data_IF_359229320984
#
_entry.id   IF_359229320984
#
_cell.length_a   1.000
_cell.length_b   1.000
_cell.length_c   1.000
_cell.angle_alpha   90.00
_cell.angle_beta   90.00
_cell.angle_gamma   90.00
#
_symmetry.space_group_name_H-M   'P 1'
#
loop_
_entity.id
_entity.type
_entity.pdbx_description
1 polymer ?
#
# COMPACT_ATOMS: atom_id res chain seq x y z
N UNK A 1 54.42 7.55 20.93
CA UNK A 1 53.60 6.58 19.99
C UNK A 1 52.44 6.96 18.59
N UNK A 2 53.39 7.13 17.67
CA UNK A 2 53.48 6.26 16.73
C UNK A 2 52.78 5.13 16.22
N UNK A 3 52.35 5.25 14.88
CA UNK A 3 52.56 5.99 13.35
C UNK A 3 51.80 5.78 12.64
N UNK A 4 52.30 6.54 11.30
CA UNK A 4 51.32 6.59 10.15
C UNK A 4 51.42 6.11 9.03
N UNK A 5 50.86 5.31 7.90
CA UNK A 5 51.04 5.03 6.53
C UNK A 5 49.79 4.40 5.97
N UNK A 6 49.30 4.72 5.27
CA UNK A 6 49.60 5.51 3.43
C UNK A 6 48.09 5.33 3.54
N UNK A 7 47.02 6.07 2.17
CA UNK A 7 48.00 7.19 1.21
C UNK A 7 47.66 6.23 0.20
N UNK A 8 47.02 6.67 -1.05
CA UNK A 8 47.37 6.82 -2.47
C UNK A 8 46.65 5.40 -3.15
N UNK A 9 45.61 6.07 -4.09
CA UNK A 9 45.18 5.47 -5.44
C UNK A 9 44.45 6.68 -6.34
N UNK A 10 45.01 7.04 -6.37
CA UNK A 10 45.41 7.12 -8.37
C UNK A 10 44.90 7.67 -8.89
N UNK A 11 44.57 9.03 -9.22
CA UNK A 11 44.16 9.82 -10.72
C UNK A 11 44.32 9.39 -11.83
N UNK A 12 43.87 9.08 -12.97
CA UNK A 12 44.23 9.64 -14.16
C UNK A 12 42.97 9.58 -15.15
N UNK A 13 42.49 10.27 -15.63
CA UNK A 13 42.29 10.21 -17.68
C UNK A 13 41.83 11.60 -17.85
N UNK A 14 42.34 12.33 -18.25
CA UNK A 14 42.35 13.92 -19.34
C UNK A 14 43.13 13.95 -19.89
N UNK A 15 43.42 14.86 -20.88
CA UNK A 15 44.16 15.60 -21.55
C UNK A 15 45.05 14.87 -22.40
N UNK A 16 44.97 14.71 -23.75
CA UNK A 16 45.64 14.19 -24.81
C UNK A 16 45.62 15.19 -26.26
N UNK A 17 46.00 16.94 -25.47
CA UNK A 17 47.12 17.74 -26.40
C UNK A 17 47.38 17.64 -27.98
N UNK A 18 47.09 18.53 -28.44
CA UNK A 18 47.34 19.12 -29.67
C UNK A 18 48.99 19.73 -29.52
N UNK A 19 49.56 19.14 -30.72
CA UNK A 19 50.40 20.16 -31.23
C UNK A 19 51.43 19.70 -32.57
N UNK A 20 51.84 20.92 -33.29
CA UNK A 20 53.12 21.13 -34.21
C UNK A 20 52.94 19.68 -35.65
N UNK A 21 52.97 20.13 -36.58
CA UNK A 21 53.50 20.09 -37.59
C UNK A 21 55.14 20.13 -37.83
N UNK A 22 55.28 19.68 -39.00
CA UNK A 22 56.89 19.78 -39.43
C UNK A 22 57.24 20.51 -41.19
N UNK A 23 58.00 21.05 -41.10
CA UNK A 23 57.98 21.50 -43.21
C UNK A 23 58.96 20.34 -43.18
N UNK A 24 58.86 19.86 -44.41
CA UNK A 24 59.66 19.91 -45.38
C UNK A 24 59.84 20.16 -46.68
N UNK A 25 60.72 20.68 -47.63
CA UNK A 25 60.28 21.25 -49.11
C UNK A 25 60.82 20.80 -50.33
N UNK A 26 60.30 20.68 -50.97
CA UNK A 26 60.35 20.76 -52.73
C UNK A 26 59.69 19.03 -53.23
N UNK A 27 59.17 19.85 -54.29
CA UNK A 27 59.15 19.34 -55.63
C UNK A 27 58.40 20.10 -56.82
N UNK A 28 58.35 20.15 -58.13
CA UNK A 28 58.25 21.18 -58.96
C UNK A 28 56.97 20.88 -59.43
N UNK A 29 56.45 22.47 -60.09
CA UNK A 29 55.29 22.41 -60.70
C UNK A 29 55.22 22.17 -62.42
N UNK A 30 54.35 21.06 -63.06
CA UNK A 30 53.72 20.35 -63.98
C UNK A 30 52.88 21.61 -64.59
N UNK A 31 52.48 21.29 -66.07
CA UNK A 31 51.35 22.24 -66.70
C UNK A 31 50.30 22.00 -66.14
N UNK A 32 49.75 23.26 -67.06
CA UNK A 32 47.88 23.30 -66.71
C UNK A 32 47.36 22.19 -68.01
N UNK A 33 46.84 21.31 -67.97
CA UNK A 33 45.93 20.53 -68.42
C UNK A 33 44.68 20.50 -67.96
N UNK A 34 43.59 21.33 -68.31
CA UNK A 34 42.46 21.56 -68.37
C UNK A 34 42.10 20.65 -68.41
N UNK A 35 41.32 19.32 -67.33
CA UNK A 35 40.82 18.50 -66.91
C UNK A 35 39.02 19.15 -67.15
N UNK A 36 38.39 18.87 -68.54
CA UNK A 36 37.11 19.21 -68.50
C UNK A 36 36.11 18.54 -67.77
N UNK A 37 35.70 19.11 -66.33
CA UNK A 37 34.71 18.04 -65.92
C UNK A 37 33.49 18.23 -65.84
N UNK A 38 33.49 17.05 -66.72
CA UNK A 38 31.82 16.67 -67.40
C UNK A 38 30.67 16.09 -65.65
N UNK A 39 29.74 17.01 -65.33
CA UNK A 39 29.50 16.82 -64.36
C UNK A 39 28.27 15.36 -64.18
N UNK A 40 28.29 14.75 -63.25
CA UNK A 40 27.79 13.73 -63.44
C UNK A 40 26.37 13.80 -63.07
N UNK A 41 25.00 13.14 -63.48
CA UNK A 41 23.92 13.03 -63.55
C UNK A 41 23.29 13.13 -62.32
N UNK A 42 23.13 14.09 -60.94
CA UNK A 42 22.11 13.94 -59.96
C UNK A 42 20.97 13.53 -60.57
N UNK A 43 20.98 12.41 -60.50
CA UNK A 43 18.92 11.84 -59.90
C UNK A 43 18.48 12.43 -58.65
N UNK A 44 16.97 13.09 -59.36
CA UNK A 44 16.90 13.53 -57.96
C UNK A 44 16.76 12.91 -57.48
N UNK A 45 16.40 12.66 -56.08
CA UNK A 45 15.96 11.72 -55.34
C UNK A 45 14.37 12.26 -54.63
N UNK A 46 13.26 11.92 -55.30
CA UNK A 46 11.96 12.81 -55.31
C UNK A 46 11.64 11.75 -53.65
N UNK A 47 12.09 12.95 -52.52
CA UNK A 47 11.43 12.37 -51.65
C UNK A 47 10.01 12.65 -51.11
N UNK A 48 9.05 11.82 -51.34
CA UNK A 48 7.71 12.03 -50.86
C UNK A 48 7.61 12.17 -49.52
N UNK A 49 6.72 13.34 -49.30
CA UNK A 49 6.46 13.99 -48.46
C UNK A 49 5.04 13.18 -47.27
N UNK A 50 5.09 12.85 -46.34
CA UNK A 50 3.96 12.46 -46.05
C UNK A 50 2.90 13.01 -46.24
N UNK A 51 1.78 12.64 -46.75
CA UNK A 51 0.29 13.64 -47.00
C UNK A 51 -0.09 14.09 -45.34
N UNK A 52 -0.83 15.23 -45.75
CA UNK A 52 -1.89 15.28 -44.02
C UNK A 52 -2.26 14.67 -43.97
N UNK A 53 -3.23 13.71 -44.73
CA UNK A 53 -4.39 12.40 -44.91
C UNK A 53 -3.89 11.13 -43.95
N UNK A 54 -2.22 11.07 -44.19
CA UNK A 54 -1.64 9.74 -43.42
C UNK A 54 -1.39 10.32 -42.22
N UNK A 55 -0.97 11.86 -41.88
CA UNK A 55 -0.73 11.91 -40.48
C UNK A 55 -2.01 12.40 -39.93
N UNK A 56 -3.36 12.61 -40.21
CA UNK A 56 -4.70 12.94 -39.64
C UNK A 56 -5.36 11.14 -39.15
N UNK A 57 -4.97 10.06 -40.36
CA UNK A 57 -5.14 8.64 -39.79
C UNK A 57 -4.22 8.18 -38.42
N UNK A 58 -2.65 8.31 -38.87
CA UNK A 58 -1.80 8.37 -37.71
C UNK A 58 -2.30 8.80 -36.39
N UNK A 59 -2.58 10.02 -36.23
CA UNK A 59 -3.10 10.86 -34.92
C UNK A 59 -4.46 10.23 -34.79
N UNK A 60 -5.21 9.62 -35.34
CA UNK A 60 -6.84 9.13 -34.83
C UNK A 60 -5.93 7.34 -34.63
N UNK A 61 -5.78 6.65 -35.56
CA UNK A 61 -4.58 5.52 -34.74
C UNK A 61 -4.59 6.06 -33.17
N UNK A 62 -3.35 6.67 -32.92
CA UNK A 62 -2.65 6.94 -32.08
C UNK A 62 -4.10 7.52 -30.58
N UNK A 63 -4.37 8.39 -30.71
CA UNK A 63 -5.87 9.01 -29.81
C UNK A 63 -6.12 7.89 -29.50
N UNK A 64 -6.96 6.46 -30.65
CA UNK A 64 -7.69 5.16 -29.94
C UNK A 64 -7.06 4.19 -29.26
N UNK A 65 -5.24 4.27 -29.65
CA UNK A 65 -4.19 3.54 -28.57
C UNK A 65 -3.69 3.97 -27.58
N UNK A 66 -3.48 5.35 -27.67
CA UNK A 66 -3.81 6.10 -25.72
C UNK A 66 -4.93 5.87 -25.00
N UNK A 67 -5.37 6.25 -25.35
CA UNK A 67 -7.57 5.92 -24.76
C UNK A 67 -7.65 4.66 -24.20
N UNK A 68 -6.97 3.34 -24.97
CA UNK A 68 -7.67 2.12 -24.69
C UNK A 68 -6.39 1.70 -23.01
N UNK A 69 -5.33 2.21 -23.22
CA UNK A 69 -3.62 2.02 -22.25
C UNK A 69 -4.23 3.14 -20.67
N UNK A 70 -5.23 4.05 -20.72
CA UNK A 70 -5.01 4.71 -19.44
C UNK A 70 -6.88 3.90 -18.88
N UNK A 71 -7.33 3.24 -18.81
CA UNK A 71 -7.95 2.59 -18.70
C UNK A 71 -7.64 1.07 -17.70
N UNK A 72 -6.83 0.53 -18.65
CA UNK A 72 -6.14 -0.58 -17.86
C UNK A 72 -5.03 -0.06 -17.03
N UNK A 73 -4.47 1.26 -16.81
CA UNK A 73 -3.37 1.59 -15.84
C UNK A 73 -3.92 1.57 -14.67
N UNK A 74 -5.86 2.29 -14.49
CA UNK A 74 -6.78 3.07 -13.46
C UNK A 74 -6.51 1.31 -12.52
N UNK A 75 -6.70 0.49 -13.20
CA UNK A 75 -7.32 -1.19 -12.88
C UNK A 75 -6.19 -1.50 -11.51
N UNK A 76 -4.49 -1.41 -12.57
CA UNK A 76 -3.46 -1.95 -11.79
C UNK A 76 -3.14 -1.31 -10.88
N UNK A 77 -3.41 0.20 -10.59
CA UNK A 77 -3.10 0.94 -9.19
C UNK A 77 -3.89 0.15 -8.52
N UNK A 78 -5.48 0.57 -8.64
CA UNK A 78 -6.47 -0.01 -7.61
C UNK A 78 -6.22 -1.27 -7.28
N UNK A 79 -5.61 -2.45 -8.02
CA UNK A 79 -5.22 -4.06 -7.26
C UNK A 79 -3.98 -3.09 -6.42
N UNK A 80 -3.35 -3.16 -7.31
CA UNK A 80 -1.66 -2.55 -5.95
C UNK A 80 -1.98 -1.92 -5.09
N UNK A 81 -2.98 -0.87 -4.78
CA UNK A 81 -3.63 -0.47 -3.45
C UNK A 81 -4.54 -1.42 -2.42
N UNK A 82 -5.26 -1.90 -3.20
CA UNK A 82 -5.72 -3.09 -2.46
C UNK A 82 -4.88 -4.49 -1.99
N UNK A 83 -3.93 -4.54 -2.39
CA UNK A 83 -2.64 -5.80 -2.07
C UNK A 83 -1.68 -4.84 -0.89
N UNK A 84 -1.69 -3.59 -1.47
CA UNK A 84 -1.25 -2.76 -0.25
C UNK A 84 -1.29 -3.08 1.07
N UNK A 85 -3.18 -2.54 1.18
CA UNK A 85 -3.89 -2.26 2.26
C UNK A 85 -4.20 -3.77 2.69
N UNK A 86 -4.38 -5.17 2.01
CA UNK A 86 -4.51 -6.41 2.49
C UNK A 86 -3.14 -6.84 3.24
N UNK A 87 -1.83 -6.03 3.33
CA UNK A 87 -0.51 -6.49 3.84
C UNK A 87 -0.28 -5.38 4.88
N UNK A 88 -0.57 -4.50 4.97
CA UNK A 88 -0.90 -3.36 5.95
C UNK A 88 -1.96 -4.14 7.10
N UNK A 89 -3.19 -4.70 6.60
CA UNK A 89 -4.18 -5.28 7.43
C UNK A 89 -3.38 -6.59 8.36
N UNK A 90 -2.69 -7.58 7.32
CA UNK A 90 -1.57 -8.47 8.08
C UNK A 90 -0.69 -7.90 9.18
N UNK A 91 -0.30 -7.05 9.12
CA UNK A 91 0.92 -6.23 8.87
C UNK A 91 0.38 -5.72 11.08
N UNK A 92 -0.77 -5.22 10.64
CA UNK A 92 -1.73 -4.91 11.85
C UNK A 92 -2.09 -6.39 12.73
N UNK A 93 -2.01 -7.36 12.16
CA UNK A 93 -2.88 -8.16 12.97
C UNK A 93 -1.82 -9.07 13.79
N UNK A 94 -0.47 -9.03 12.94
CA UNK A 94 0.99 -9.18 13.58
C UNK A 94 1.39 -8.83 14.39
N UNK A 95 1.18 -7.33 14.63
CA UNK A 95 1.70 -6.53 15.58
C UNK A 95 0.19 -6.57 16.82
N UNK A 96 -0.60 -6.55 16.87
CA UNK A 96 -1.65 -7.02 17.68
C UNK A 96 -1.46 -8.25 18.63
N UNK A 97 -0.82 -9.15 17.90
CA UNK A 97 -0.17 -10.33 18.16
C UNK A 97 1.16 -10.29 19.09
N UNK A 98 1.92 -9.56 19.01
CA UNK A 98 3.15 -9.12 19.36
C UNK A 98 3.19 -8.22 20.25
N UNK A 99 1.65 -7.21 20.69
CA UNK A 99 1.42 -6.19 21.43
C UNK A 99 1.42 -7.55 22.88
N UNK A 100 0.31 -8.36 22.13
CA UNK A 100 -0.42 -9.68 23.25
C UNK A 100 0.97 -10.15 23.67
N UNK A 101 1.65 -11.02 23.25
CA UNK A 101 3.09 -11.13 23.21
C UNK A 101 3.44 -10.91 24.85
N UNK A 102 3.88 -9.51 24.95
CA UNK A 102 4.85 -8.39 25.16
C UNK A 102 4.04 -7.65 26.28
N UNK A 103 2.56 -7.51 26.25
CA UNK A 103 2.41 -6.17 27.30
C UNK A 103 1.16 -7.42 28.19
N UNK A 104 1.09 -7.20 29.44
CA UNK A 104 0.43 -8.69 30.72
C UNK A 104 -0.60 -7.29 31.07
N UNK A 105 -1.45 -7.91 31.97
CA UNK A 105 -2.10 -7.11 32.62
C UNK A 105 -1.92 -7.77 33.92
N UNK A 106 -2.92 -7.27 34.95
CA UNK A 106 -2.42 -6.52 36.41
C UNK A 106 -2.17 -8.72 37.36
N UNK A 107 -2.85 -9.13 36.77
CA UNK A 107 -2.23 -11.18 36.97
C UNK A 107 -2.19 -11.42 36.11
N UNK A 108 -0.80 -10.99 35.38
CA UNK A 108 0.07 -11.52 34.36
C UNK A 108 -0.29 -12.26 33.08
N UNK A 109 -1.84 -12.09 33.04
CA UNK A 109 -2.25 -12.79 31.49
C UNK A 109 -1.89 -11.94 30.24
N UNK A 110 -1.59 -12.32 28.92
CA UNK A 110 -1.43 -11.81 27.98
C UNK A 110 -3.37 -10.24 27.83
N UNK A 111 -3.21 -9.67 27.20
CA UNK A 111 -4.31 -8.68 26.94
C UNK A 111 -3.97 -8.12 25.47
N UNK A 112 -5.45 -7.33 24.55
CA UNK A 112 -5.46 -6.81 23.34
C UNK A 112 -5.29 -5.07 23.86
N UNK A 113 -4.55 -4.36 22.97
CA UNK A 113 -4.79 -2.82 23.12
C UNK A 113 -6.30 -2.30 22.98
N UNK A 114 -6.90 -1.28 23.87
CA UNK A 114 -7.62 -0.87 23.37
C UNK A 114 -7.89 0.42 21.96
N UNK A 115 -8.76 0.18 21.50
CA UNK A 115 -9.09 1.11 20.06
C UNK A 115 -8.92 2.46 20.79
N UNK A 116 -8.54 3.37 19.84
CA UNK A 116 -8.09 4.98 19.91
C UNK A 116 -9.62 5.25 19.26
N UNK A 117 -10.17 6.51 20.20
CA UNK A 117 -11.78 6.92 20.17
C UNK A 117 -11.68 8.61 19.65
N UNK A 118 -10.26 9.15 20.25
CA UNK A 118 -10.41 10.42 19.85
C UNK A 118 -8.89 10.73 18.86
N UNK A 119 -8.70 10.20 17.93
CA UNK A 119 -7.84 10.07 16.68
C UNK A 119 -6.34 10.50 17.13
N UNK A 120 -5.94 10.02 18.50
CA UNK A 120 -4.63 10.46 18.16
C UNK A 120 -3.13 9.43 18.25
N UNK A 121 -3.76 8.56 18.34
CA UNK A 121 -3.46 7.11 17.84
C UNK A 121 -2.79 5.90 18.72
N UNK A 122 -2.94 6.07 20.47
CA UNK A 122 -2.64 6.36 21.52
C UNK A 122 -4.25 4.81 21.86
N UNK A 123 -4.17 3.68 23.04
CA UNK A 123 -5.11 2.99 23.25
C UNK A 123 -5.65 4.36 24.25
N UNK A 124 -7.59 4.04 24.04
CA UNK A 124 -8.27 4.71 24.67
C UNK A 124 -8.72 3.84 26.10
N UNK A 125 -8.64 4.26 26.99
CA UNK A 125 -9.11 3.66 28.53
C UNK A 125 -9.22 4.39 29.70
N UNK A 126 -10.42 3.84 30.69
CA UNK A 126 -10.68 4.47 32.06
C UNK A 126 -10.15 3.36 32.63
N UNK A 127 -9.26 3.69 33.14
CA UNK A 127 -8.11 3.01 33.92
C UNK A 127 -8.13 1.20 33.58
N UNK A 128 -8.52 0.55 33.94
CA UNK A 128 -8.58 -0.99 33.10
C UNK A 128 -8.97 -1.60 31.89
N UNK A 129 -10.35 -0.69 31.79
CA UNK A 129 -11.28 -1.24 30.99
C UNK A 129 -11.25 0.02 29.54
N UNK A 130 -11.34 -0.88 27.97
CA UNK A 130 -11.46 0.18 27.52
C UNK A 130 -12.47 1.46 27.41
N UNK A 131 -12.21 2.51 27.09
CA UNK A 131 -13.07 3.59 26.85
C UNK A 131 -14.61 3.23 25.95
N UNK A 132 -14.06 2.88 24.65
CA UNK A 132 -15.16 1.75 23.67
C UNK A 132 -14.78 0.54 23.63
N UNK A 133 -15.19 -0.15 22.61
CA UNK A 133 -15.03 -1.65 22.10
C UNK A 133 -14.70 -1.63 21.04
N UNK A 134 -15.07 -0.42 20.11
CA UNK A 134 -14.96 -0.11 18.57
C UNK A 134 -14.80 0.73 18.59
N UNK A 135 -13.44 1.45 17.37
CA UNK A 135 -13.02 2.56 17.08
C UNK A 135 -11.93 2.68 16.17
N UNK A 136 -10.68 3.04 16.46
CA UNK A 136 -9.28 2.87 15.60
C UNK A 136 -8.57 1.94 15.79
N UNK A 137 -7.61 1.86 14.77
CA UNK A 137 -6.07 0.79 15.34
C UNK A 137 -5.78 1.79 15.98
N UNK A 138 -5.13 1.70 16.75
CA UNK A 138 -4.04 2.94 17.74
C UNK A 138 -2.89 2.52 17.60
N UNK A 139 -2.53 2.78 16.56
CA UNK A 139 -1.35 2.47 15.02
C UNK A 139 -0.21 3.38 16.07
N UNK A 140 -0.19 4.28 16.97
CA UNK A 140 1.25 4.72 17.43
C UNK A 140 1.63 3.82 18.51
N UNK A 141 0.86 3.19 19.66
CA UNK A 141 1.16 2.29 20.36
C UNK A 141 1.50 1.20 19.63
N UNK A 142 0.83 0.60 18.59
CA UNK A 142 1.69 -0.25 17.68
C UNK A 142 2.93 -0.31 17.39
N UNK A 143 3.31 0.99 16.85
CA UNK A 143 4.29 1.41 16.49
C UNK A 143 4.16 1.82 14.12
N UNK A 144 3.05 1.69 13.95
CA UNK A 144 2.43 1.38 12.21
C UNK A 144 2.09 2.58 11.71
N UNK A 145 2.16 2.48 10.61
CA UNK A 145 1.13 3.49 9.64
C UNK A 145 -0.48 3.69 10.06
N UNK A 146 -0.68 4.50 10.11
CA UNK A 146 -2.63 5.58 9.91
C UNK A 146 -3.35 5.20 9.52
N UNK A 147 -2.75 5.24 7.98
CA UNK A 147 -3.76 4.76 6.91
C UNK A 147 -3.80 3.82 5.86
N UNK A 148 -4.72 3.34 4.95
CA UNK A 148 -4.93 2.37 4.05
C UNK A 148 -4.02 2.98 2.62
N UNK A 149 -4.62 2.76 1.26
CA UNK A 149 -3.80 3.30 0.25
C UNK A 149 -4.54 4.51 -0.16
N UNK A 150 -5.91 4.46 0.01
CA UNK A 150 -6.84 5.49 0.27
C UNK A 150 -6.59 6.95 0.90
N UNK A 151 -5.95 6.77 2.20
CA UNK A 151 -5.84 7.62 3.25
C UNK A 151 -6.87 7.59 4.21
N UNK A 152 -7.46 6.43 4.52
CA UNK A 152 -8.68 6.37 5.36
C UNK A 152 -8.11 5.42 6.34
N UNK A 153 -7.98 5.86 7.99
CA UNK A 153 -7.73 4.89 8.67
C UNK A 153 -8.80 3.51 9.20
N UNK A 154 -7.71 2.76 10.32
CA UNK A 154 -7.93 1.24 10.13
C UNK A 154 -9.15 1.84 11.00
N UNK A 155 -9.98 0.83 10.72
CA UNK A 155 -11.10 0.43 12.18
C UNK A 155 -10.86 -1.00 12.91
N UNK A 156 -10.98 -0.89 14.22
CA UNK A 156 -10.78 -1.78 14.80
C UNK A 156 -12.17 -2.19 16.04
N UNK A 157 -12.18 -3.76 15.99
CA UNK A 157 -13.35 -3.98 17.03
C UNK A 157 -12.99 -4.93 17.82
N UNK A 158 -12.43 -5.04 19.00
CA UNK A 158 -11.74 -5.75 20.16
C UNK A 158 -13.21 -6.22 21.42
N UNK A 159 -12.93 -7.90 21.68
CA UNK A 159 -13.92 -8.02 22.40
C UNK A 159 -13.37 -7.96 23.54
N UNK A 160 -14.39 -7.46 24.73
CA UNK A 160 -14.15 -7.23 26.31
C UNK A 160 -12.99 -7.62 27.12
N UNK A 161 -13.66 -9.07 26.99
CA UNK A 161 -12.69 -10.55 27.39
C UNK A 161 -11.36 -10.64 27.06
N UNK A 162 -10.72 -9.77 26.06
CA UNK A 162 -9.10 -10.17 25.34
C UNK A 162 -8.70 -8.59 25.65
N UNK A 163 -9.17 -7.65 25.24
CA UNK A 163 -8.48 -6.32 26.04
C UNK A 163 -8.40 -5.48 27.65
N UNK A 164 -9.33 -6.34 28.22
CA UNK A 164 -8.98 -5.95 29.61
C UNK A 164 -7.65 -6.26 30.54
N UNK A 165 -7.14 -4.94 31.09
CA UNK A 165 -5.48 -4.99 32.13
C UNK A 165 -5.59 -5.25 33.67
N UNK A 166 -6.87 -5.43 33.97
CA UNK A 166 -7.50 -5.93 35.14
C UNK A 166 -7.29 -7.88 35.65
N UNK A 167 -7.58 -8.56 34.57
CA UNK A 167 -7.77 -9.76 34.34
C UNK A 167 -7.84 -9.87 32.90
N UNK A 168 -6.62 -10.70 32.61
CA UNK A 168 -6.21 -10.84 31.06
C UNK A 168 -6.83 -12.07 30.48
N UNK A 169 -6.74 -12.26 29.11
CA UNK A 169 -7.45 -13.10 28.57
C UNK A 169 -6.77 -14.85 28.41
N UNK A 170 -7.29 -15.92 28.79
CA UNK A 170 -7.22 -17.05 28.85
C UNK A 170 -7.98 -17.84 27.45
N UNK A 171 -7.16 -19.71 27.98
CA UNK A 171 -8.06 -20.26 26.55
C UNK A 171 -9.32 -20.62 26.92
N UNK A 172 -10.18 -20.12 27.69
CA UNK A 172 -11.31 -19.95 28.08
C UNK A 172 -11.80 -18.46 28.02
N UNK A 173 -11.52 -17.92 27.59
CA UNK A 173 -12.01 -16.23 27.32
C UNK A 173 -13.11 -16.46 26.03
N UNK A 174 -14.43 -15.90 26.28
CA UNK A 174 -15.31 -16.35 25.57
C UNK A 174 -15.06 -14.74 24.51
N UNK A 175 -15.77 -15.22 23.09
CA UNK A 175 -15.49 -14.48 21.92
C UNK A 175 -16.59 -14.29 21.23
N UNK A 176 -17.62 -13.22 21.10
CA UNK A 176 -18.57 -13.24 20.11
C UNK A 176 -18.72 -12.57 19.00
N UNK A 177 -17.91 -11.88 18.29
CA UNK A 177 -17.40 -11.24 17.47
C UNK A 177 -17.57 -12.47 16.19
N UNK A 178 -18.48 -11.84 15.07
CA UNK A 178 -18.30 -12.55 14.04
C UNK A 178 -18.20 -11.84 12.36
N UNK A 179 -17.53 -12.70 11.43
CA UNK A 179 -17.48 -12.41 10.20
C UNK A 179 -18.65 -12.91 9.20
N UNK A 180 -19.55 -12.36 8.44
CA UNK A 180 -20.28 -13.11 7.68
C UNK A 180 -20.28 -12.67 6.16
N UNK A 181 -20.69 -13.55 4.95
CA UNK A 181 -20.62 -13.17 3.77
C UNK A 181 -21.47 -12.17 3.48
N UNK A 182 -22.58 -11.79 3.98
CA UNK A 182 -23.35 -10.74 3.98
C UNK A 182 -24.28 -10.41 5.23
N UNK A 183 -24.74 -8.98 5.19
CA UNK A 183 -25.34 -8.37 6.37
C UNK A 183 -26.94 -9.29 6.97
N UNK A 184 -27.39 -10.46 6.12
CA UNK A 184 -27.95 -10.99 6.49
C UNK A 184 -27.63 -11.99 7.67
N UNK A 185 -26.27 -12.37 7.62
CA UNK A 185 -25.81 -13.65 8.45
C UNK A 185 -25.89 -14.38 8.33
N UNK A 186 -26.90 -14.85 7.19
CA UNK A 186 -27.06 -16.70 6.93
C UNK A 186 -25.87 -17.33 6.85
N UNK A 187 -24.85 -17.23 5.69
CA UNK A 187 -23.43 -17.50 5.54
C UNK A 187 -22.44 -17.11 7.03
N UNK A 188 -21.83 -17.93 7.60
CA UNK A 188 -21.16 -17.25 8.58
C UNK A 188 -19.67 -17.39 7.98
N UNK A 189 -18.69 -17.12 8.62
CA UNK A 189 -17.00 -16.86 7.60
C UNK A 189 -16.24 -17.42 9.09
N UNK A 190 -16.47 -16.53 9.94
CA UNK A 190 -15.81 -16.41 10.93
C UNK A 190 -17.12 -16.27 12.04
N UNK A 191 -16.98 -16.99 13.36
CA UNK A 191 -17.17 -16.69 14.68
C UNK A 191 -16.74 -17.09 16.25
N UNK A 192 -17.03 -16.66 16.76
CA UNK A 192 -16.35 -16.22 18.30
C UNK A 192 -15.18 -15.72 18.00
N UNK A 193 -15.12 -14.82 17.32
CA UNK A 193 -13.49 -13.82 17.05
C UNK A 193 -13.16 -12.68 18.18
N UNK A 194 -12.17 -12.72 19.14
CA UNK A 194 -11.45 -11.66 19.81
C UNK A 194 -11.25 -10.42 19.04
N UNK A 195 -11.10 -10.17 18.14
CA UNK A 195 -10.91 -8.92 17.11
C UNK A 195 -11.21 -8.77 15.54
N UNK A 196 -11.58 -7.82 14.73
CA UNK A 196 -11.74 -7.95 13.73
C UNK A 196 -10.92 -6.09 12.87
N UNK A 197 -10.53 -6.11 12.20
CA UNK A 197 -9.65 -4.84 11.56
C UNK A 197 -10.35 -4.54 10.26
N UNK A 198 -10.43 -3.54 10.08
CA UNK A 198 -11.50 -3.39 8.72
C UNK A 198 -10.62 -1.80 8.35
N UNK A 199 -10.72 -1.82 6.13
CA UNK A 199 -10.42 -0.46 5.73
C UNK A 199 -11.42 -0.58 5.07
N UNK A 200 -12.32 0.62 4.99
CA UNK A 200 -13.32 1.02 4.12
C UNK A 200 -12.97 1.16 2.10
N UNK A 201 -12.06 0.35 2.18
CA UNK A 201 -12.13 0.82 0.69
C UNK A 201 -11.78 1.93 -0.22
N UNK A 202 -11.78 1.36 -1.22
CA UNK A 202 -11.78 2.94 -2.53
C UNK A 202 -12.44 4.00 -1.99
N UNK A 203 -13.91 3.34 -1.81
CA UNK A 203 -15.06 4.79 -1.54
C UNK A 203 -15.05 4.73 -0.19
N UNK A 204 -14.40 4.65 1.04
CA UNK A 204 -14.21 5.02 2.01
C UNK A 204 -15.31 5.40 2.49
N UNK A 205 -16.54 4.83 2.54
CA UNK A 205 -18.04 5.57 3.06
C UNK A 205 -18.24 4.90 4.63
N UNK A 206 -18.53 5.56 5.52
CA UNK A 206 -18.27 5.44 6.75
C UNK A 206 -16.92 5.70 7.42
N UNK A 207 -15.65 5.82 7.28
CA UNK A 207 -14.72 5.99 6.87
C UNK A 207 -14.16 7.41 8.48
N UNK A 208 -13.55 7.08 9.25
CA UNK A 208 -12.49 8.48 9.49
C UNK A 208 -11.29 8.18 8.60
N UNK A 209 -10.66 9.91 8.31
CA UNK A 209 -9.59 9.95 7.22
C UNK A 209 -8.31 9.93 8.18
N UNK A 210 -7.37 10.21 7.25
CA UNK A 210 -6.05 10.87 8.25
C UNK A 210 -5.90 11.54 8.73
N UNK A 211 -7.11 12.92 8.68
CA UNK A 211 -7.01 13.95 9.09
C UNK A 211 -7.94 14.15 10.31
N UNK A 212 -8.57 12.87 10.91
CA UNK A 212 -9.77 13.13 11.53
C UNK A 212 -11.17 13.46 11.45
N UNK A 213 -11.58 13.22 9.96
CA UNK A 213 -12.43 13.82 9.17
C UNK A 213 -13.49 12.28 9.16
N UNK A 214 -14.51 12.35 9.49
CA UNK A 214 -15.46 10.98 9.17
C UNK A 214 -16.04 11.66 7.62
N UNK A 215 -16.42 10.83 6.89
CA UNK A 215 -16.52 10.65 5.64
C UNK A 215 -18.59 10.25 5.50
N UNK A 216 -18.72 10.51 4.19
CA UNK A 216 -20.13 9.98 4.30
C UNK A 216 -20.37 9.00 4.70
N UNK A 217 -21.51 7.96 4.92
CA UNK A 217 -21.81 7.21 5.67
C UNK A 217 -22.34 6.08 4.45
N UNK A 218 -21.88 4.57 4.89
CA UNK A 218 -22.07 3.67 4.51
C UNK A 218 -23.78 3.52 3.58
N UNK A 219 -23.99 2.89 1.92
CA UNK A 219 -25.11 3.00 1.57
C UNK A 219 -25.84 1.52 1.12
N UNK A 220 -25.00 0.88 0.54
CA UNK A 220 -24.85 -0.57 1.07
C UNK A 220 -25.46 -1.43 1.78
N UNK A 221 -26.21 -2.69 2.36
CA UNK A 221 -26.94 -3.05 3.47
C UNK A 221 -25.36 -3.55 4.10
N UNK A 222 -24.22 -4.38 3.17
CA UNK A 222 -22.83 -5.10 3.24
C UNK A 222 -22.25 -3.62 4.44
N UNK A 223 -21.68 -2.44 3.76
CA UNK A 223 -21.21 -1.57 4.04
C UNK A 223 -21.90 -1.04 5.26
N UNK A 224 -23.22 -0.85 4.74
CA UNK A 224 -23.87 -0.62 6.98
C UNK A 224 -23.41 -1.72 7.63
N UNK A 225 -23.78 -2.65 7.50
CA UNK A 225 -23.23 -3.60 8.84
C UNK A 225 -21.74 -3.42 9.40
N UNK A 226 -20.58 -3.15 8.33
CA UNK A 226 -19.02 -3.26 8.81
C UNK A 226 -19.46 -1.77 9.84
N UNK A 227 -20.23 -0.66 9.37
CA UNK A 227 -20.24 0.61 10.31
C UNK A 227 -20.99 0.41 11.13
N UNK A 228 -21.81 -0.12 11.63
CA UNK A 228 -23.49 -0.73 12.31
C UNK A 228 -22.93 -0.26 14.03
N UNK A 229 -21.61 -0.60 14.14
CA UNK A 229 -20.63 -0.19 15.71
C UNK A 229 -20.86 -1.43 16.51
N UNK A 230 -21.85 -2.73 16.01
CA UNK A 230 -21.91 -3.78 16.88
C UNK A 230 -20.80 -4.77 16.98
N UNK A 231 -21.44 -6.32 16.53
CA UNK A 231 -20.40 -7.46 17.05
C UNK A 231 -20.54 -8.48 15.53
N UNK A 232 -21.20 -7.94 14.52
CA UNK A 232 -20.76 -8.68 13.35
C UNK A 232 -20.82 -7.43 12.03
N UNK A 233 -19.75 -8.31 11.33
CA UNK A 233 -18.81 -7.67 9.90
C UNK A 233 -19.16 -8.59 8.55
N UNK A 234 -19.15 -7.95 7.65
CA UNK A 234 -19.70 -8.90 6.47
C UNK A 234 -17.78 -8.29 5.17
N UNK A 235 -17.78 -9.93 4.87
CA UNK A 235 -16.43 -9.98 3.96
C UNK A 235 -16.98 -10.63 2.77
N UNK A 236 -16.91 -10.18 1.74
CA UNK A 236 -16.86 -10.85 0.46
C UNK A 236 -16.16 -10.20 -0.47
N UNK A 237 -15.85 -10.80 -1.92
CA UNK A 237 -14.94 -10.44 -3.12
C UNK A 237 -16.11 -9.04 -3.64
N UNK A 238 -15.21 -8.02 -3.58
CA UNK A 238 -15.96 -7.01 -3.68
C UNK A 238 -16.96 -7.00 -5.48
N UNK A 239 -17.56 -5.73 -4.79
CA UNK A 239 -18.92 -5.75 -6.11
C UNK A 239 -18.79 -4.57 -7.15
N UNK A 240 -19.40 -4.08 -8.12
CA UNK A 240 -19.30 -2.64 -8.70
C UNK A 240 -20.11 -1.86 -8.52
N UNK A 241 -20.11 -0.94 -8.20
CA UNK A 241 -20.61 0.06 -8.09
C UNK A 241 -22.27 0.24 -8.37
N UNK A 242 -23.15 0.67 -7.45
CA UNK A 242 -24.35 -0.05 -7.64
C UNK A 242 -25.06 -0.01 -6.42
N UNK A 243 -26.38 -0.37 -6.07
CA UNK A 243 -26.75 -0.73 -4.93
C UNK A 243 -26.87 -1.48 -4.27
N UNK A 244 -25.75 -2.30 -3.92
CA UNK A 244 -24.61 -3.63 -3.83
C UNK A 244 -23.88 -3.82 -3.59
N UNK A 245 -22.90 -2.38 -3.66
CA UNK A 245 -22.00 -2.03 -3.61
C UNK A 245 -21.22 -1.94 -2.28
N UNK A 246 -19.97 -2.65 -2.30
CA UNK A 246 -19.28 -3.28 -1.50
C UNK A 246 -17.66 -3.28 -1.90
N UNK A 247 -16.72 -2.71 -1.17
CA UNK A 247 -15.02 -2.56 -1.37
C UNK A 247 -14.08 -2.76 -0.76
N UNK A 248 -14.66 -2.67 0.55
CA UNK A 248 -14.54 -3.14 1.93
C UNK A 248 -13.01 -3.86 2.12
N UNK A 249 -12.21 -4.05 2.77
CA UNK A 249 -11.41 -5.21 3.22
C UNK A 249 -10.83 -5.02 4.59
N UNK A 250 -11.19 -6.50 5.04
CA UNK A 250 -11.12 -6.59 6.80
C UNK A 250 -10.28 -7.88 6.86
N UNK A 251 -9.57 -7.78 7.96
CA UNK A 251 -8.94 -9.31 8.58
C UNK A 251 -9.58 -9.55 9.92
N UNK A 252 -9.52 -10.65 10.57
CA UNK A 252 -9.68 -10.74 11.78
C UNK A 252 -8.78 -11.84 12.15
N UNK A 253 -8.47 -12.27 13.65
CA UNK A 253 -7.33 -13.04 14.52
C UNK A 253 -8.53 -13.97 14.53
N UNK A 254 -8.52 -15.56 14.03
CA UNK A 254 -8.80 -16.33 15.27
C UNK A 254 -8.60 -16.91 16.45
N UNK A 255 -9.53 -17.33 17.27
CA UNK A 255 -9.09 -17.57 18.50
C UNK A 255 -7.72 -18.69 18.86
N UNK A 256 -7.82 -19.63 17.55
CA UNK A 256 -6.78 -20.58 17.16
C UNK A 256 -5.54 -20.28 17.25
N UNK A 257 -5.41 -19.20 16.70
CA UNK A 257 -3.74 -18.64 15.93
C UNK A 257 -3.58 -17.52 16.83
N UNK A 258 -4.76 -16.99 17.47
CA UNK A 258 -3.64 -16.09 18.77
C UNK A 258 -3.20 -16.96 20.09
N UNK A 259 -4.60 -18.42 20.85
CA UNK A 259 -3.82 -18.92 21.51
C UNK A 259 -2.66 -19.80 21.41
N UNK A 260 -2.66 -20.35 19.90
CA UNK A 260 -1.20 -21.18 19.53
C UNK A 260 -0.01 -20.01 19.73
N UNK A 261 -0.36 -18.93 19.05
CA UNK A 261 0.86 -17.66 19.35
C UNK A 261 1.48 -17.03 21.18
N UNK A 262 0.21 -17.07 21.84
CA UNK A 262 0.18 -17.17 23.46
C UNK A 262 0.83 -18.11 23.87
N UNK A 263 0.62 -19.39 23.94
CA UNK A 263 1.53 -20.75 24.50
C UNK A 263 2.68 -20.81 24.13
N UNK A 264 2.89 -20.55 22.43
CA UNK A 264 4.63 -20.48 22.34
C UNK A 264 5.20 -19.16 22.92
N UNK A 265 4.60 -18.29 22.98
CA UNK A 265 4.84 -17.48 23.71
C UNK A 265 5.45 -17.27 25.36
N UNK A 266 5.35 -18.68 25.71
CA UNK A 266 4.88 -18.65 27.68
C UNK A 266 3.94 -18.23 28.41
N UNK A 267 2.92 -17.43 27.29
CA UNK A 267 1.99 -16.30 28.11
C UNK A 267 0.70 -16.73 28.55
N UNK A 268 0.27 -18.45 27.92
CA UNK A 268 -1.14 -19.06 28.49
C UNK A 268 -0.35 -20.64 28.83
N UNK A 269 -0.90 -20.97 29.51
CA UNK A 269 -0.45 -22.58 29.46
C UNK A 269 -0.88 -23.36 28.88
#
# INVERSE_FOLDING_TARGET
MARQEQLAYSDQLLAGYSRLGTNQPGQPKPESLAMQRRPLPMTPNYHKGFTLFELAIVLIIISILAGGLFVSLGAQIEQQQRHATQQTLNDIRDALLGFAASHYATDGKPYLPCPDTDGDGIENRNGVLCTQYSGQIPWSDLGLGNQDAWGNRFDYRVEKAFSQRDNGFTLASNATIKVCEQATCTTVLGNGLPLVILSHGPNGLGATNSQNKLLPAAVSADEIENTNADAIFVSHTPTPIGTNEFDDLLVWLSPNTLYNRMIAAGRLP
#
